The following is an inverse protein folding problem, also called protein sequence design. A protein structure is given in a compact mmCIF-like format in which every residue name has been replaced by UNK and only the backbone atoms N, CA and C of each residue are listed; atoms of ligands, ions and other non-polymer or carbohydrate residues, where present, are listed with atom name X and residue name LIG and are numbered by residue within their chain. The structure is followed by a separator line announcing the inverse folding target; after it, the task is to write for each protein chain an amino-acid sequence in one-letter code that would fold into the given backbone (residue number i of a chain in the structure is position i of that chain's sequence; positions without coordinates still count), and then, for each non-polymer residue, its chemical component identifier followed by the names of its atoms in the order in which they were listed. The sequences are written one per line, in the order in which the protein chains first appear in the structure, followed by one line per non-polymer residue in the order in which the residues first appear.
data_IF_434998901998
#
_entry.id   IF_434998901998
#
_cell.length_a   1.000
_cell.length_b   1.000
_cell.length_c   1.000
_cell.angle_alpha   90.00
_cell.angle_beta   90.00
_cell.angle_gamma   90.00
#
_symmetry.space_group_name_H-M   'P 1'
#
loop_
_entity.id
_entity.type
_entity.pdbx_description
1 polymer ?
#
# COMPACT_ATOMS: atom_id res chain seq x y z
N UNK A 1 16.76 -14.29 -23.60
CA UNK A 1 16.30 -13.32 -22.65
C UNK A 1 14.98 -14.00 -22.40
N UNK A 2 14.74 -15.39 -21.72
CA UNK A 2 13.15 -16.12 -21.41
C UNK A 2 13.76 -16.65 -20.28
N UNK A 3 14.43 -16.46 -19.32
CA UNK A 3 15.18 -17.34 -17.97
C UNK A 3 14.48 -16.06 -16.49
N UNK A 4 14.25 -14.98 -17.01
CA UNK A 4 14.27 -13.85 -15.72
C UNK A 4 12.63 -13.77 -15.63
N UNK A 5 11.45 -14.19 -16.15
CA UNK A 5 10.34 -14.17 -15.99
C UNK A 5 9.25 -15.13 -14.83
N UNK A 6 10.19 -16.36 -14.30
CA UNK A 6 10.11 -17.04 -13.67
C UNK A 6 9.81 -16.73 -12.14
N UNK A 7 10.56 -16.14 -11.73
CA UNK A 7 11.21 -15.87 -10.64
C UNK A 7 10.09 -14.28 -9.55
N UNK A 8 9.30 -13.73 -10.37
CA UNK A 8 8.75 -13.04 -10.07
C UNK A 8 7.15 -13.67 -9.71
N UNK A 9 6.46 -14.26 -10.20
CA UNK A 9 5.44 -14.97 -10.23
C UNK A 9 5.39 -15.83 -9.16
N UNK A 10 6.40 -15.92 -8.01
CA UNK A 10 6.31 -16.97 -7.12
C UNK A 10 6.08 -16.31 -5.68
N UNK A 11 6.10 -15.20 -5.58
CA UNK A 11 5.43 -14.41 -4.27
C UNK A 11 4.02 -14.16 -4.42
N UNK A 12 3.50 -13.80 -5.44
CA UNK A 12 1.73 -13.37 -5.28
C UNK A 12 1.15 -14.86 -5.11
N UNK A 13 1.50 -15.87 -5.88
CA UNK A 13 0.78 -17.42 -5.57
C UNK A 13 0.88 -17.95 -4.08
N UNK A 14 2.10 -17.46 -3.07
CA UNK A 14 2.55 -17.86 -2.13
C UNK A 14 1.33 -16.89 -1.27
N UNK A 15 0.57 -15.79 -1.21
CA UNK A 15 -0.18 -15.22 -0.57
C UNK A 15 -1.37 -15.55 -0.35
N UNK A 16 -1.99 -16.20 -1.87
CA UNK A 16 -3.91 -16.90 -2.07
C UNK A 16 -3.41 -18.26 -1.62
N UNK A 17 -2.54 -18.95 -1.40
CA UNK A 17 -2.22 -20.08 -0.63
C UNK A 17 -2.30 -20.23 0.35
N UNK A 18 -1.33 -19.10 1.20
CA UNK A 18 -1.46 -18.79 2.72
C UNK A 18 -2.75 -18.49 3.08
N UNK A 19 -3.64 -18.07 2.92
CA UNK A 19 -4.89 -17.31 2.57
C UNK A 19 -5.92 -18.35 2.94
N UNK A 20 -5.67 -19.43 1.92
CA UNK A 20 -6.81 -20.47 1.97
C UNK A 20 -6.78 -21.73 2.58
N UNK A 21 -5.64 -21.95 2.79
CA UNK A 21 -4.78 -23.04 3.79
C UNK A 21 -5.11 -22.73 5.32
N UNK A 22 -4.66 -21.06 6.18
CA UNK A 22 -5.51 -20.94 6.81
C UNK A 22 -7.33 -20.85 7.14
N UNK A 23 -7.72 -20.49 6.37
CA UNK A 23 -9.49 -20.33 6.11
C UNK A 23 -9.80 -22.07 6.73
N UNK A 24 -8.88 -23.12 5.82
CA UNK A 24 -9.05 -24.76 5.95
C UNK A 24 -8.90 -24.82 7.16
N UNK A 25 -7.61 -24.37 8.23
CA UNK A 25 -6.95 -24.67 9.49
C UNK A 25 -7.92 -24.52 10.32
N UNK A 26 -8.77 -23.37 10.55
CA UNK A 26 -9.42 -22.58 11.70
C UNK A 26 -10.77 -23.38 11.23
N UNK A 27 -11.16 -24.12 10.38
CA UNK A 27 -12.36 -24.61 10.24
C UNK A 27 -12.37 -26.29 10.27
N UNK A 28 -11.49 -26.73 10.45
CA UNK A 28 -11.12 -28.20 11.26
C UNK A 28 -11.43 -29.03 10.19
N UNK A 29 -11.06 -28.84 8.59
CA UNK A 29 -11.31 -29.81 7.84
C UNK A 29 -10.45 -30.83 7.81
N UNK A 30 -10.56 -32.54 7.89
CA UNK A 30 -9.57 -33.06 7.70
C UNK A 30 -8.54 -33.72 6.22
N UNK A 31 -9.11 -32.59 5.23
CA UNK A 31 -9.01 -33.16 4.17
C UNK A 31 -8.87 -31.64 3.73
N UNK A 32 -7.72 -30.86 3.90
CA UNK A 32 -6.76 -29.89 3.55
C UNK A 32 -6.48 -29.84 2.44
N UNK A 33 -5.50 -30.98 2.10
CA UNK A 33 -4.50 -31.17 1.09
C UNK A 33 -5.14 -31.20 -0.43
N UNK A 34 -6.37 -31.78 -0.95
CA UNK A 34 -7.25 -31.41 -2.19
C UNK A 34 -7.67 -30.15 -2.42
N UNK A 35 -8.21 -29.41 -1.19
CA UNK A 35 -8.30 -28.08 -1.17
C UNK A 35 -7.24 -26.77 -1.93
N UNK A 36 -5.68 -26.89 -0.82
CA UNK A 36 -5.05 -25.87 -1.06
C UNK A 36 -4.76 -26.35 -3.23
N UNK A 37 -4.34 -27.77 -3.48
CA UNK A 37 -3.68 -28.01 -4.63
C UNK A 37 -4.83 -27.50 -5.62
N UNK A 38 -6.21 -28.22 -5.31
CA UNK A 38 -7.46 -27.35 -6.36
C UNK A 38 -7.35 -25.69 -6.60
N UNK A 39 -7.06 -24.78 -5.09
CA UNK A 39 -7.14 -23.60 -5.04
C UNK A 39 -5.58 -23.32 -6.04
N UNK A 40 -4.70 -23.68 -6.05
CA UNK A 40 -3.44 -23.70 -6.23
C UNK A 40 -3.99 -23.47 -7.93
N UNK A 41 -4.15 -24.56 -8.38
CA UNK A 41 -4.32 -24.82 -9.65
C UNK A 41 -5.46 -24.15 -10.80
N UNK A 42 -6.49 -23.63 -9.83
CA UNK A 42 -7.82 -22.86 -10.33
C UNK A 42 -6.93 -20.95 -10.33
N UNK A 43 -6.14 -21.19 -9.69
CA UNK A 43 -5.47 -19.84 -9.45
C UNK A 43 -4.41 -19.70 -10.37
N UNK A 44 -3.95 -20.68 -10.89
CA UNK A 44 -3.04 -21.06 -12.41
C UNK A 44 -3.94 -20.28 -13.57
N UNK A 45 -5.06 -20.71 -13.77
CA UNK A 45 -5.85 -20.45 -14.49
C UNK A 45 -6.50 -19.02 -14.44
N UNK A 46 -6.60 -19.01 -13.27
CA UNK A 46 -7.17 -16.91 -13.15
C UNK A 46 -5.68 -16.28 -13.30
N UNK A 47 -4.77 -16.41 -12.99
CA UNK A 47 -3.03 -15.75 -13.48
C UNK A 47 -3.25 -15.56 -14.68
N UNK A 48 -3.46 -16.08 -15.62
CA UNK A 48 -3.66 -15.71 -17.08
C UNK A 48 -4.02 -14.48 -17.28
N UNK A 49 -5.27 -14.52 -17.00
CA UNK A 49 -6.19 -13.25 -17.29
C UNK A 49 -6.31 -12.06 -16.58
N UNK A 50 -5.73 -12.02 -15.35
CA UNK A 50 -5.07 -11.09 -14.41
C UNK A 50 -3.68 -10.29 -14.81
N UNK A 51 -2.81 -10.74 -15.92
CA UNK A 51 -1.40 -10.26 -15.72
C UNK A 51 -1.53 -9.13 -16.51
N UNK A 52 -2.70 -8.51 -17.10
CA UNK A 52 -3.08 -7.16 -17.43
C UNK A 52 -3.76 -6.49 -16.17
N UNK A 53 -3.27 -5.96 -15.38
CA UNK A 53 -3.44 -5.10 -14.73
C UNK A 53 -4.82 -5.32 -13.40
N UNK A 54 -4.63 -5.63 -12.08
CA UNK A 54 -5.69 -5.64 -10.92
C UNK A 54 -6.31 -4.15 -11.46
N UNK A 55 -5.37 -3.21 -11.75
CA UNK A 55 -6.22 -2.07 -12.33
C UNK A 55 -7.60 -1.94 -13.45
N UNK A 56 -7.18 -2.87 -14.40
CA UNK A 56 -8.24 -2.79 -15.50
C UNK A 56 -9.36 -3.55 -14.67
N UNK A 57 -9.79 -4.73 -13.96
CA UNK A 57 -11.24 -4.89 -13.40
C UNK A 57 -11.75 -3.58 -12.90
N UNK A 58 -11.25 -3.53 -12.07
CA UNK A 58 -11.96 -1.70 -11.55
C UNK A 58 -11.81 -0.45 -12.51
N UNK A 59 -11.56 -0.84 -13.53
CA UNK A 59 -10.90 0.50 -14.15
C UNK A 59 -12.20 0.49 -15.74
N UNK A 60 -12.65 -0.78 -15.94
CA UNK A 60 -13.11 -1.66 -17.11
C UNK A 60 -15.04 -1.51 -16.45
N UNK A 61 -14.70 -2.30 -15.58
CA UNK A 61 -16.13 -2.74 -15.03
C UNK A 61 -16.87 -1.64 -13.76
N UNK A 62 -15.92 -1.24 -12.36
CA UNK A 62 -16.50 -0.51 -12.04
C UNK A 62 -16.27 1.11 -12.37
N UNK A 63 -14.86 1.28 -13.26
CA UNK A 63 -15.52 2.64 -13.90
C UNK A 63 -16.63 3.32 -14.33
N UNK A 64 -17.40 2.50 -15.21
CA UNK A 64 -18.76 2.76 -15.65
C UNK A 64 -19.93 2.08 -14.81
N UNK A 65 -20.10 2.06 -13.90
CA UNK A 65 -20.93 1.17 -12.91
C UNK A 65 -20.58 2.51 -12.10
N UNK A 66 -19.08 2.99 -11.47
CA UNK A 66 -19.44 4.05 -10.36
C UNK A 66 -19.78 5.30 -10.56
N UNK A 67 -18.85 5.38 -11.83
CA UNK A 67 -19.70 6.64 -12.96
C UNK A 67 -21.03 6.76 -13.16
N UNK A 68 -21.62 5.76 -13.78
CA UNK A 68 -23.20 5.95 -13.70
C UNK A 68 -23.81 5.77 -12.28
N UNK A 69 -23.42 5.59 -11.19
CA UNK A 69 -24.40 5.73 -10.29
C UNK A 69 -23.71 6.77 -9.27
N UNK A 70 -22.98 7.59 -9.05
CA UNK A 70 -22.06 8.65 -8.71
C UNK A 70 -22.18 10.07 -9.49
N UNK A 71 -22.53 9.99 -10.89
CA UNK A 71 -22.62 11.13 -11.78
C UNK A 71 -23.90 12.37 -11.33
N UNK A 72 -24.72 11.68 -10.33
CA UNK A 72 -25.70 12.49 -9.95
C UNK A 72 -25.63 13.31 -8.90
N UNK A 73 -24.52 12.55 -7.82
CA UNK A 73 -24.34 13.15 -6.13
C UNK A 73 -23.93 13.71 -6.04
N UNK A 74 -24.26 14.98 -5.58
CA UNK A 74 -23.98 16.06 -4.27
C UNK A 74 -22.26 15.55 -4.03
N UNK A 75 -22.42 14.50 -3.77
CA UNK A 75 -21.31 14.97 -2.97
C UNK A 75 -19.60 14.60 -4.01
N UNK A 76 -20.08 14.16 -4.80
CA UNK A 76 -18.81 14.17 -6.11
C UNK A 76 -18.33 15.51 -6.36
N UNK A 77 -19.73 16.60 -6.47
CA UNK A 77 -19.22 18.08 -5.96
C UNK A 77 -18.56 18.58 -5.15
N UNK A 78 -18.86 18.17 -3.94
CA UNK A 78 -18.14 18.34 -2.55
C UNK A 78 -16.77 17.97 -2.73
N UNK A 79 -16.87 16.46 -3.28
CA UNK A 79 -15.14 16.13 -3.33
C UNK A 79 -14.58 16.90 -3.98
N UNK A 80 -14.73 17.72 -5.64
CA UNK A 80 -14.08 18.53 -6.38
C UNK A 80 -14.18 19.89 -5.40
N UNK A 81 -14.84 20.34 -4.90
CA UNK A 81 -14.82 21.73 -3.93
C UNK A 81 -13.69 21.61 -3.19
N UNK A 82 -13.87 20.30 -2.05
CA UNK A 82 -12.72 19.81 -1.16
C UNK A 82 -11.29 19.96 -1.70
N UNK A 83 -11.19 19.16 -3.09
CA UNK A 83 -10.09 19.42 -3.90
C UNK A 83 -9.46 20.85 -4.45
N UNK A 84 -10.44 21.16 -4.96
CA UNK A 84 -9.97 22.85 -5.09
C UNK A 84 -9.46 23.57 -3.83
N UNK A 85 -10.34 23.37 -2.85
CA UNK A 85 -10.37 23.99 -1.44
C UNK A 85 -8.69 23.66 -0.81
N UNK A 86 -8.08 22.11 -1.05
CA UNK A 86 -6.85 21.85 -0.94
C UNK A 86 -6.00 22.57 -2.02
N UNK A 87 -6.09 22.86 -3.01
CA UNK A 87 -4.84 23.56 -4.08
C UNK A 87 -5.00 24.65 -3.70
N UNK A 88 -5.81 25.39 -3.17
CA UNK A 88 -6.03 27.15 -2.44
C UNK A 88 -5.14 27.15 -1.22
N UNK A 89 -5.29 25.99 -0.27
CA UNK A 89 -4.24 26.00 0.84
C UNK A 89 -4.78 26.71 1.83
N UNK A 90 -5.94 26.84 1.64
CA UNK A 90 -7.55 27.79 2.16
C UNK A 90 -7.88 26.99 4.08
N UNK A 91 -7.98 25.60 3.71
CA UNK A 91 -8.25 25.01 4.69
C UNK A 91 -7.57 24.22 5.02
N UNK A 92 -7.72 23.98 6.60
CA UNK A 92 -6.83 22.65 7.61
C UNK A 92 -7.93 21.41 7.63
N UNK A 93 -7.81 20.59 6.56
CA UNK A 93 -8.65 19.27 6.23
C UNK A 93 -8.71 18.93 8.31
N UNK A 94 -10.24 18.57 8.30
CA UNK A 94 -10.65 18.29 9.61
C UNK A 94 -9.89 16.42 9.52
N UNK A 95 -9.30 16.27 11.01
CA UNK A 95 -8.66 14.58 11.17
C UNK A 95 -9.43 13.60 10.36
N UNK A 96 -11.08 14.22 11.08
CA UNK A 96 -11.88 12.97 10.52
C UNK A 96 -12.20 12.92 8.94
N UNK A 97 -11.75 13.88 8.14
CA UNK A 97 -12.04 13.83 6.52
C UNK A 97 -10.56 12.79 6.03
N UNK A 98 -10.14 13.08 6.22
CA UNK A 98 -8.70 12.22 5.90
C UNK A 98 -8.40 10.96 6.40
N UNK A 99 -9.23 10.02 7.37
CA UNK A 99 -9.67 9.15 8.02
C UNK A 99 -10.82 8.71 6.95
N UNK A 100 -11.55 9.27 6.44
CA UNK A 100 -12.89 8.97 5.78
C UNK A 100 -12.41 9.29 4.26
N UNK A 101 -11.70 9.94 3.81
CA UNK A 101 -11.06 9.61 2.63
C UNK A 101 -11.14 8.75 1.69
N UNK A 102 -12.00 8.05 0.89
CA UNK A 102 -11.76 7.28 -0.18
C UNK A 102 -12.84 5.87 0.54
N UNK A 103 -12.78 5.63 2.11
CA UNK A 103 -13.48 4.85 2.02
C UNK A 103 -14.38 4.16 2.28
N UNK A 104 -15.65 4.92 2.06
CA UNK A 104 -17.00 4.86 1.12
C UNK A 104 -16.83 4.33 -0.01
N UNK A 105 -16.13 5.00 -0.84
CA UNK A 105 -16.07 3.97 -1.84
C UNK A 105 -15.48 2.93 -2.89
N UNK A 106 -14.87 2.41 -1.83
CA UNK A 106 -14.45 1.12 -1.29
C UNK A 106 -14.94 0.03 -0.50
N UNK A 107 -16.14 0.73 0.26
CA UNK A 107 -17.05 -0.37 0.65
C UNK A 107 -18.13 -0.05 -0.54
N UNK A 108 -18.29 0.47 -1.20
CA UNK A 108 -19.30 0.74 -2.43
C UNK A 108 -18.84 -0.45 -3.22
N UNK A 109 -17.99 -0.08 -3.82
CA UNK A 109 -17.20 -1.16 -4.98
C UNK A 109 -17.20 -2.55 -3.89
N UNK A 110 -16.25 -2.92 -2.99
CA UNK A 110 -16.55 -4.10 -2.66
C UNK A 110 -18.12 -4.70 -2.11
N UNK A 111 -19.15 -3.75 -1.84
CA UNK A 111 -20.33 -4.79 -2.09
C UNK A 111 -21.33 -4.53 -3.09
N UNK A 112 -20.82 -4.01 -4.15
CA UNK A 112 -20.87 -4.85 -5.50
C UNK A 112 -20.15 -5.57 -6.03
N UNK A 113 -18.95 -5.61 -5.75
CA UNK A 113 -18.27 -7.13 -5.98
C UNK A 113 -18.46 -7.99 -5.40
N UNK A 114 -19.01 -8.20 -4.08
CA UNK A 114 -19.04 -9.02 -3.09
C UNK A 114 -20.29 -10.08 -3.65
N UNK A 115 -21.66 -8.73 -3.77
CA UNK A 115 -23.03 -8.47 -4.05
C UNK A 115 -22.81 -9.99 -5.38
N UNK A 116 -21.95 -9.25 -6.59
CA UNK A 116 -22.32 -10.44 -7.52
C UNK A 116 -21.23 -11.74 -7.63
N UNK A 117 -20.32 -11.98 -6.77
CA UNK A 117 -19.59 -13.10 -6.57
C UNK A 117 -20.72 -14.05 -5.78
N UNK A 118 -21.08 -13.39 -4.79
CA UNK A 118 -21.99 -14.52 -4.21
C UNK A 118 -23.08 -14.60 -4.91
N UNK A 119 -23.62 -14.08 -5.64
CA UNK A 119 -25.05 -14.18 -6.75
C UNK A 119 -24.79 -15.24 -7.33
N UNK A 120 -23.69 -14.84 -7.82
CA UNK A 120 -23.11 -16.45 -9.12
C UNK A 120 -23.02 -17.45 -8.47
N UNK A 121 -22.33 -17.64 -6.98
CA UNK A 121 -22.46 -18.92 -6.31
C UNK A 121 -23.99 -19.55 -5.78
N UNK A 122 -24.51 -18.57 -5.42
CA UNK A 122 -25.76 -19.20 -4.50
C UNK A 122 -27.18 -18.56 -5.12
N UNK A 123 -26.79 -17.78 -6.21
CA UNK A 123 -28.15 -17.23 -6.80
C UNK A 123 -28.69 -15.41 -6.18
N UNK A 124 -29.88 -15.65 -6.49
CA UNK A 124 -30.27 -13.85 -6.24
C UNK A 124 -30.62 -13.61 -4.33
N UNK A 125 -30.50 -15.53 -3.54
CA UNK A 125 -30.58 -14.73 -2.22
C UNK A 125 -29.14 -14.56 -1.35
N UNK A 126 -27.84 -15.10 -2.31
CA UNK A 126 -26.63 -14.40 -2.16
C UNK A 126 -26.14 -13.27 -2.19
N UNK A 127 -26.84 -12.14 -2.41
CA UNK A 127 -26.28 -11.22 -3.08
C UNK A 127 -26.32 -10.04 -1.70
N UNK A 128 -27.36 -10.23 -1.01
CA UNK A 128 -27.61 -9.47 0.21
C UNK A 128 -25.91 -9.64 1.29
N UNK A 129 -26.27 -10.89 1.27
CA UNK A 129 -24.74 -11.45 2.71
C UNK A 129 -23.59 -11.29 1.73
N UNK A 130 -23.51 -11.06 0.61
CA UNK A 130 -22.34 -11.03 -0.05
C UNK A 130 -21.53 -9.86 -0.29
N UNK A 131 -23.07 -8.96 -0.29
CA UNK A 131 -22.29 -7.59 -0.80
C UNK A 131 -22.26 -6.66 1.05
N UNK A 132 -22.60 -7.40 1.60
CA UNK A 132 -22.51 -6.81 3.11
C UNK A 132 -21.10 -7.19 3.70
N UNK A 133 -21.04 -8.48 3.42
CA UNK A 133 -19.65 -8.93 4.09
C UNK A 133 -18.11 -8.57 3.34
N UNK A 134 -18.37 -8.57 1.91
CA UNK A 134 -16.88 -7.86 1.40
C UNK A 134 -16.85 -6.01 1.19
N UNK A 135 -18.34 -5.52 1.56
CA UNK A 135 -18.40 -3.91 1.67
C UNK A 135 -17.27 -3.72 3.33
N UNK A 136 -18.04 -4.53 4.10
CA UNK A 136 -17.52 -4.75 5.27
C UNK A 136 -15.89 -4.66 5.37
N UNK A 137 -15.68 -5.69 5.28
CA UNK A 137 -14.17 -5.70 4.63
C UNK A 137 -13.05 -5.08 4.23
N UNK A 138 -13.45 -4.63 3.15
CA UNK A 138 -13.36 -3.45 2.07
C UNK A 138 -12.72 -2.48 3.19
N UNK A 139 -14.09 -2.24 3.42
CA UNK A 139 -13.90 -0.82 4.64
C UNK A 139 -12.81 -0.87 5.34
N UNK A 140 -12.77 -1.91 6.81
CA UNK A 140 -11.80 -2.25 7.11
C UNK A 140 -11.09 -2.17 6.75
N UNK A 141 -10.75 -2.81 6.00
CA UNK A 141 -8.95 -3.14 5.37
C UNK A 141 -8.50 -1.53 5.31
N UNK A 142 -8.97 -0.71 4.36
CA UNK A 142 -9.38 0.73 3.36
C UNK A 142 -8.71 1.66 5.12
N UNK A 143 -9.20 1.49 5.79
CA UNK A 143 -9.12 1.83 7.43
C UNK A 143 -7.68 1.65 8.54
N UNK A 144 -7.88 0.25 8.00
CA UNK A 144 -6.40 -0.11 8.39
C UNK A 144 -5.11 0.31 7.61
N UNK A 145 -5.06 0.57 6.88
CA UNK A 145 -4.14 1.13 5.92
C UNK A 145 -4.12 2.53 6.15
N UNK A 146 -5.03 3.12 6.24
CA UNK A 146 -5.12 4.69 6.75
C UNK A 146 -4.66 5.15 7.78
N UNK A 147 -4.99 4.12 8.69
CA UNK A 147 -4.48 3.91 10.21
C UNK A 147 -2.72 3.93 10.16
N UNK A 148 -2.40 2.72 9.55
CA UNK A 148 -0.71 2.54 9.14
C UNK A 148 -0.60 3.59 8.60
N UNK A 149 -0.76 4.46 7.75
CA UNK A 149 -0.48 5.92 7.33
C UNK A 149 -0.37 6.86 8.28
N UNK A 150 -1.22 7.12 8.74
CA UNK A 150 -0.75 8.17 10.13
C UNK A 150 0.47 7.61 10.88
N UNK A 151 0.29 6.39 11.42
CA UNK A 151 1.25 5.91 12.52
C UNK A 151 2.69 5.95 12.16
N UNK A 152 2.82 5.98 10.48
CA UNK A 152 4.43 5.91 9.74
C UNK A 152 4.70 6.79 9.95
N UNK A 153 4.18 8.83 9.40
CA UNK A 153 3.91 10.07 9.24
C UNK A 153 4.10 10.37 11.31
N UNK A 154 3.93 9.94 12.11
CA UNK A 154 3.74 10.12 13.56
C UNK A 154 4.97 9.65 14.15
N UNK A 155 5.45 8.57 13.64
CA UNK A 155 6.54 7.37 13.74
C UNK A 155 7.61 8.50 13.26
N UNK A 156 7.68 9.07 11.99
CA UNK A 156 8.53 9.83 10.95
C UNK A 156 9.01 11.08 11.81
N UNK A 157 7.61 12.04 12.35
CA UNK A 157 8.02 13.35 13.03
C UNK A 157 8.66 13.10 14.50
N UNK A 158 8.46 11.94 15.02
CA UNK A 158 8.66 11.67 15.84
C UNK A 158 10.32 11.16 16.81
N UNK A 159 10.90 10.53 15.32
CA UNK A 159 12.13 10.58 14.93
C UNK A 159 13.14 11.67 14.98
N UNK A 160 12.30 12.06 14.22
CA UNK A 160 12.77 13.64 13.21
C UNK A 160 12.83 14.69 14.34
N UNK A 161 12.03 14.68 15.50
CA UNK A 161 11.72 15.73 16.86
C UNK A 161 13.41 15.50 17.66
N UNK A 162 13.78 14.08 17.85
CA UNK A 162 14.65 13.90 18.86
C UNK A 162 16.16 13.97 18.77
N UNK A 163 16.49 14.26 17.36
CA UNK A 163 17.93 15.14 17.59
C UNK A 163 18.19 16.23 17.85
N UNK A 164 17.71 17.29 18.40
CA UNK A 164 18.32 18.40 18.89
C UNK A 164 18.16 18.58 20.54
N UNK A 165 17.13 17.70 21.37
CA UNK A 165 16.78 18.01 22.48
C UNK A 165 18.37 17.79 23.46
N UNK A 166 19.40 17.49 23.11
CA UNK A 166 20.79 16.81 23.91
C UNK A 166 21.60 17.27 23.51
N UNK A 167 21.63 18.24 22.81
CA UNK A 167 23.04 19.62 23.18
C UNK A 167 22.84 20.30 23.71
N UNK A 168 21.90 21.20 24.03
CA UNK A 168 21.61 22.56 25.44
C UNK A 168 21.72 21.74 26.63
N UNK A 169 22.10 21.15 27.32
CA UNK A 169 22.46 20.79 28.64
C UNK A 169 24.61 20.76 29.31
N UNK A 170 25.13 21.88 28.47
CA UNK A 170 26.53 21.90 28.95
C UNK A 170 25.98 23.22 30.12
N UNK A 171 24.99 23.54 31.28
CA UNK A 171 25.42 24.09 32.07
C UNK A 171 25.67 23.27 33.29
N UNK A 172 26.91 23.91 33.85
CA UNK A 172 27.69 22.77 34.55
C UNK A 172 27.14 23.37 35.98
N UNK A 173 26.20 22.75 36.45
CA UNK A 173 25.97 23.23 38.35
C UNK A 173 26.19 21.70 38.92
N UNK A 174 27.21 21.50 39.20
CA UNK A 174 27.17 20.33 40.43
C UNK A 174 26.44 20.34 41.64
N UNK A 175 26.20 18.94 41.80
CA UNK A 175 25.76 18.50 42.82
C UNK A 175 24.92 17.00 43.35
N UNK A 176 25.80 16.33 43.42
CA UNK A 176 25.49 15.24 44.66
C UNK A 176 24.46 14.31 44.79
N UNK A 177 24.55 13.07 44.19
CA UNK A 177 23.82 11.83 45.18
C UNK A 177 23.06 11.34 45.12
N UNK A 178 21.84 10.64 44.39
CA UNK A 178 21.44 9.50 45.07
C UNK A 178 21.13 8.14 43.88
N UNK A 179 20.71 7.30 44.27
CA UNK A 179 20.83 5.61 44.10
C UNK A 179 20.76 4.90 43.21
N UNK A 180 21.41 4.07 42.56
CA UNK A 180 21.15 2.32 42.06
C UNK A 180 19.28 2.12 41.91
N UNK A 181 18.45 2.74 40.70
CA UNK A 181 17.74 2.17 40.68
C UNK A 181 17.11 1.50 39.62
N UNK A 182 16.69 -0.22 40.43
CA UNK A 182 16.64 -1.14 39.82
C UNK A 182 16.13 -1.18 38.18
N UNK A 183 16.64 -2.03 37.31
CA UNK A 183 16.68 -2.59 36.27
C UNK A 183 15.20 -3.12 36.04
N UNK A 184 13.92 -2.47 35.79
CA UNK A 184 12.91 -3.07 35.00
C UNK A 184 13.06 -3.13 33.94
N UNK A 185 12.80 -4.21 33.30
CA UNK A 185 13.13 -4.12 31.34
C UNK A 185 11.73 -3.37 31.10
N UNK A 186 11.88 -2.59 30.17
CA UNK A 186 10.78 -1.63 30.16
C UNK A 186 9.73 -2.68 29.40
N UNK A 187 8.47 -2.38 29.92
CA UNK A 187 7.36 -3.42 29.25
C UNK A 187 7.01 -3.10 27.95
N UNK A 188 7.51 -4.03 26.82
CA UNK A 188 7.35 -3.80 25.57
C UNK A 188 6.19 -3.73 25.09
N UNK A 189 5.44 -2.75 24.66
CA UNK A 189 4.13 -2.44 23.96
C UNK A 189 3.51 -3.71 23.78
N UNK A 190 2.45 -4.10 23.50
CA UNK A 190 1.79 -4.95 23.58
C UNK A 190 1.60 -5.58 21.77
N UNK A 191 1.61 -4.42 20.98
CA UNK A 191 1.71 -4.57 19.58
C UNK A 191 3.45 -5.15 19.01
N UNK A 192 4.09 -5.23 19.97
CA UNK A 192 5.37 -5.88 19.23
C UNK A 192 5.20 -7.40 19.48
N UNK A 193 4.68 -7.58 20.84
CA UNK A 193 4.79 -8.97 21.04
C UNK A 193 3.63 -9.89 20.22
N UNK A 194 2.84 -9.00 19.46
CA UNK A 194 1.16 -9.59 18.31
C UNK A 194 2.50 -9.57 17.12
N UNK A 195 3.36 -8.91 16.66
CA UNK A 195 4.13 -8.40 15.55
C UNK A 195 5.40 -9.62 16.04
N UNK A 196 5.63 -9.80 17.03
CA UNK A 196 6.99 -10.97 17.02
C UNK A 196 5.94 -11.97 16.87
N UNK A 197 4.93 -12.31 17.65
CA UNK A 197 4.34 -13.40 17.30
C UNK A 197 3.89 -14.39 15.71
N UNK A 198 3.52 -12.87 15.23
CA UNK A 198 2.89 -13.49 13.76
C UNK A 198 4.59 -13.35 12.90
N UNK A 199 5.51 -13.37 13.16
CA UNK A 199 7.09 -13.82 12.94
C UNK A 199 7.93 -12.46 11.76
N UNK A 200 7.06 -11.59 11.99
CA UNK A 200 7.81 -9.97 11.98
C UNK A 200 8.89 -10.04 12.37
N UNK A 201 10.10 -10.71 11.71
CA UNK A 201 11.31 -10.16 12.95
C UNK A 201 11.72 -8.56 12.96
N UNK A 202 11.97 -7.77 13.88
CA UNK A 202 12.58 -6.60 14.32
C UNK A 202 13.99 -6.89 13.47
N UNK A 203 13.45 -5.40 12.48
CA UNK A 203 14.75 -5.56 11.80
C UNK A 203 15.91 -4.46 12.93
N UNK A 204 17.05 -4.98 12.58
CA UNK A 204 17.65 -4.13 13.85
C UNK A 204 18.10 -2.61 13.15
N UNK A 205 18.37 -1.40 13.93
CA UNK A 205 18.85 -0.38 13.39
C UNK A 205 20.11 0.09 12.02
N UNK A 206 20.87 -0.97 12.38
CA UNK A 206 22.06 -1.03 11.83
C UNK A 206 21.83 -2.10 10.51
N UNK A 207 20.56 -2.97 10.24
CA UNK A 207 20.72 -3.50 9.19
C UNK A 207 19.07 -2.93 7.96
N UNK A 208 18.59 -1.86 9.16
CA UNK A 208 17.38 -0.72 8.89
C UNK A 208 17.96 -0.09 7.89
N UNK A 209 19.65 1.33 8.42
CA UNK A 209 20.31 1.96 8.17
C UNK A 209 21.06 1.31 6.72
N UNK A 210 21.29 -0.16 6.87
CA UNK A 210 21.89 -0.61 5.56
C UNK A 210 20.96 -0.55 4.29
N UNK A 211 19.68 -0.63 4.66
CA UNK A 211 18.49 -0.75 3.60
C UNK A 211 18.15 0.75 3.24
N UNK A 212 18.53 1.32 4.00
CA UNK A 212 18.36 3.43 3.73
C UNK A 212 19.18 3.04 2.54
N UNK A 213 20.25 2.72 2.45
CA UNK A 213 21.55 3.29 2.30
C UNK A 213 21.43 3.00 0.99
N UNK A 214 21.20 1.15 0.80
CA UNK A 214 21.06 1.03 -0.49
C UNK A 214 19.87 1.28 -1.27
N UNK A 215 18.73 1.88 -0.81
CA UNK A 215 17.56 2.45 -1.59
C UNK A 215 18.28 3.69 -2.11
N UNK A 216 19.07 4.69 -1.06
CA UNK A 216 20.04 5.57 -1.89
C UNK A 216 20.76 5.66 -2.88
N UNK A 217 21.41 4.31 -2.99
CA UNK A 217 22.10 4.30 -3.94
C UNK A 217 21.75 3.81 -4.80
N UNK A 218 20.38 2.59 -5.19
CA UNK A 218 19.67 2.08 -6.21
C UNK A 218 18.92 3.32 -6.55
N UNK A 219 18.27 4.64 -5.81
CA UNK A 219 18.01 5.79 -6.62
C UNK A 219 18.44 7.08 -7.17
N UNK A 220 20.27 7.16 -6.71
CA UNK A 220 21.11 7.81 -7.21
C UNK A 220 21.50 7.54 -8.64
N UNK A 221 21.44 5.64 -8.71
CA UNK A 221 21.94 5.14 -10.24
C UNK A 221 20.93 5.59 -11.25
N UNK A 222 19.76 5.16 -10.86
CA UNK A 222 18.48 5.35 -11.62
C UNK A 222 18.61 6.92 -12.47
N UNK A 223 19.02 7.82 -11.07
CA UNK A 223 19.10 9.73 -11.89
C UNK A 223 19.95 9.30 -12.72
N UNK A 224 21.26 8.92 -12.52
CA UNK A 224 22.22 9.24 -13.25
C UNK A 224 22.08 8.31 -14.53
N UNK A 225 21.60 7.06 -14.83
CA UNK A 225 21.24 6.54 -16.11
C UNK A 225 20.32 7.40 -16.67
N UNK A 226 19.12 8.01 -16.47
CA UNK A 226 18.09 9.00 -16.82
C UNK A 226 18.54 10.44 -17.09
N UNK A 227 19.53 11.02 -16.34
CA UNK A 227 20.64 12.10 -16.92
C UNK A 227 21.34 11.62 -18.13
N UNK A 228 21.91 9.97 -18.36
CA UNK A 228 22.63 9.93 -19.44
C UNK A 228 21.19 9.83 -20.62
N UNK A 229 20.27 9.02 -20.39
CA UNK A 229 19.70 9.06 -21.27
C UNK A 229 19.16 10.50 -21.97
N UNK A 230 18.71 11.52 -21.27
CA UNK A 230 18.32 13.14 -21.61
C UNK A 230 19.68 13.45 -22.72
N UNK A 231 20.77 13.44 -22.23
CA UNK A 231 22.15 13.66 -22.54
C UNK A 231 21.99 13.08 -24.28
N UNK A 232 21.60 11.86 -24.28
CA UNK A 232 21.66 11.15 -25.96
C UNK A 232 20.70 12.02 -26.76
N UNK A 233 19.17 12.33 -26.20
CA UNK A 233 18.19 12.10 -26.79
C UNK A 233 18.58 13.94 -27.16
N UNK A 234 18.96 14.70 -26.50
CA UNK A 234 19.18 16.23 -26.80
C UNK A 234 20.76 16.33 -27.92
N UNK A 235 21.53 15.13 -27.67
CA UNK A 235 22.52 15.52 -28.78
C UNK A 235 21.76 14.26 -30.05
N UNK A 236 20.89 13.74 -30.41
CA UNK A 236 20.01 13.45 -31.26
C UNK A 236 19.38 14.04 -32.19
N UNK A 237 18.67 15.52 -31.41
CA UNK A 237 17.68 16.22 -31.61
C UNK A 237 18.57 17.35 -32.54
N UNK A 238 19.87 17.53 -31.72
CA UNK A 238 20.97 19.09 -32.05
C UNK A 238 21.41 18.54 -33.34
N UNK A 239 21.44 17.18 -33.56
CA UNK A 239 22.18 16.56 -34.99
C UNK A 239 21.04 16.44 -35.83
N UNK A 240 19.57 16.24 -35.98
CA UNK A 240 18.59 16.25 -36.91
C UNK A 240 18.22 17.97 -37.37
N UNK A 241 18.12 18.63 -36.58
CA UNK A 241 18.04 20.01 -36.58
C UNK A 241 19.28 20.33 -37.85
N UNK A 242 20.70 20.20 -37.48
CA UNK A 242 21.65 20.55 -39.11
C UNK A 242 21.57 19.77 -39.87
N UNK A 243 20.82 18.80 -40.19
CA UNK A 243 20.82 18.09 -41.09
C UNK A 243 19.31 18.63 -42.19
N UNK A 244 18.44 19.20 -41.17
CA UNK A 244 17.34 19.75 -42.08
C UNK A 244 17.63 21.33 -42.58
N UNK A 245 18.46 21.74 -42.99
CA UNK A 245 18.79 22.76 -43.02
C UNK A 245 19.43 23.07 -44.46
N UNK A 246 20.58 21.76 -44.83
CA UNK A 246 21.19 21.78 -46.10
C UNK A 246 20.29 20.89 -47.28
N UNK A 247 19.27 21.30 -47.10
CA UNK A 247 18.24 20.72 -48.39
C UNK A 247 17.30 21.56 -48.72
N UNK A 248 17.57 23.12 -48.73
CA UNK A 248 16.51 24.02 -49.27
C UNK A 248 17.59 24.67 -49.84
N UNK A 249 18.33 24.62 -50.69
CA UNK A 249 19.47 25.09 -51.63
C UNK A 249 19.50 24.78 -53.05
#
# INVERSE_FOLDING_TARGET
MRRCLLTAGSRKAAITGTSAGLYALLKGHNHAAPFVASAALNGAIHTRFTNRTPTGFREYIVSPVLLSALSTTRYSQRIRELHAMREAGVQQLTWWDLRMYKTPDTGISGALTGGVLNAWKRGRAGIVPGATTAGLLCTILQLAYNELGIMRVKYVTKVMQKPEQSLDDFSPHSSVGHPISSSTPPKKPLGERILTSLGFKQISDEEYLQMIKRKRDGLLRKIAELETEVEVERAKESSSEVSSTDSTV
#
